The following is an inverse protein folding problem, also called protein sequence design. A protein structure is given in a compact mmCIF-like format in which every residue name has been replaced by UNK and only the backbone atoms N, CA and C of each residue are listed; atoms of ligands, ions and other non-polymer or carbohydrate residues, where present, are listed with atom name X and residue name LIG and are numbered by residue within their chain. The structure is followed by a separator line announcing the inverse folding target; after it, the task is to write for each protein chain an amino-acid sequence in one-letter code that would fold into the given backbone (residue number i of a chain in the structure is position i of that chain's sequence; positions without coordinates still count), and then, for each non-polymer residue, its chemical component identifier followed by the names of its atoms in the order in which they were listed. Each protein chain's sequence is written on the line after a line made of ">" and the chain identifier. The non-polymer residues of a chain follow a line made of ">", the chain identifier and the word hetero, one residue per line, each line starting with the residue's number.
data_IF_638075626863
#
_entry.id   IF_638075626863
#
_cell.length_a   1.000
_cell.length_b   1.000
_cell.length_c   1.000
_cell.angle_alpha   90.00
_cell.angle_beta   90.00
_cell.angle_gamma   90.00
#
_symmetry.space_group_name_H-M   'P 1'
#
loop_
_entity.id
_entity.type
_entity.pdbx_description
1 polymer ?
#
# COMPACT_ATOMS: atom_id res chain seq x y z
N UNK A 1 22.45 2.86 -32.65
CA UNK A 1 21.16 3.19 -31.99
C UNK A 1 20.34 1.86 -31.16
N UNK A 2 19.80 1.05 -31.01
CA UNK A 2 19.48 -0.33 -30.91
C UNK A 2 20.09 -1.05 -29.26
N UNK A 3 21.09 -0.71 -29.40
CA UNK A 3 21.83 -0.91 -27.73
C UNK A 3 21.69 -0.02 -27.18
N UNK A 4 21.32 1.18 -26.87
CA UNK A 4 21.48 2.43 -26.34
C UNK A 4 19.19 2.39 -25.65
N UNK A 5 18.74 1.93 -26.76
CA UNK A 5 17.14 1.79 -26.53
C UNK A 5 17.14 0.60 -25.25
N UNK A 6 18.02 -0.39 -25.74
CA UNK A 6 17.60 -1.65 -24.99
C UNK A 6 18.20 -1.59 -23.51
N UNK A 7 18.84 -0.82 -23.24
CA UNK A 7 19.78 -0.19 -21.83
C UNK A 7 18.92 0.55 -21.39
N UNK A 8 17.92 1.57 -22.02
CA UNK A 8 16.60 2.44 -21.25
C UNK A 8 16.26 1.81 -21.25
N UNK A 9 15.20 1.22 -21.87
CA UNK A 9 14.12 0.26 -21.38
C UNK A 9 14.31 -0.79 -20.13
N UNK A 10 15.93 -1.30 -19.97
CA UNK A 10 15.96 -1.96 -18.80
C UNK A 10 16.12 -1.23 -17.40
N UNK A 11 16.83 0.16 -17.82
CA UNK A 11 17.04 0.72 -16.69
C UNK A 11 15.58 1.56 -16.10
N UNK A 12 14.11 1.47 -16.96
CA UNK A 12 13.21 2.12 -16.38
C UNK A 12 12.20 0.87 -15.97
N UNK A 13 12.52 -0.55 -16.44
CA UNK A 13 11.50 -1.44 -15.58
C UNK A 13 12.17 -1.74 -14.27
N UNK A 14 13.91 -1.52 -14.01
CA UNK A 14 14.15 -1.47 -12.94
C UNK A 14 13.90 -0.21 -11.72
N UNK A 15 13.49 0.79 -12.66
CA UNK A 15 13.11 2.18 -11.35
C UNK A 15 11.52 1.52 -11.21
N UNK A 16 10.59 0.96 -11.75
CA UNK A 16 9.22 0.68 -11.91
C UNK A 16 9.03 -0.88 -10.90
N UNK A 17 10.45 -1.98 -10.25
CA UNK A 17 10.69 -2.28 -9.80
C UNK A 17 10.29 -2.52 -7.97
N UNK A 18 11.08 -1.06 -8.04
CA UNK A 18 11.71 -1.09 -6.64
C UNK A 18 12.95 -1.73 -6.10
N UNK A 19 13.45 -2.34 -6.64
CA UNK A 19 14.76 -3.61 -7.05
C UNK A 19 15.83 -2.91 -6.17
N UNK A 20 15.82 -2.39 -5.01
CA UNK A 20 16.80 -2.17 -4.04
C UNK A 20 18.29 -2.98 -4.55
N UNK A 21 18.44 -4.26 -4.55
CA UNK A 21 19.70 -5.10 -4.68
C UNK A 21 20.27 -4.63 -6.03
N UNK A 22 19.64 -4.30 -7.18
CA UNK A 22 20.59 -4.38 -8.28
C UNK A 22 20.63 -2.92 -8.44
N UNK A 23 20.36 -1.73 -7.35
CA UNK A 23 20.19 -0.51 -7.11
C UNK A 23 22.11 -0.49 -6.69
N UNK A 24 21.79 -1.30 -5.18
CA UNK A 24 22.90 -1.27 -4.60
C UNK A 24 23.77 -1.58 -5.01
N UNK A 25 23.90 -2.79 -5.88
CA UNK A 25 25.01 -3.81 -6.66
C UNK A 25 25.87 -2.90 -7.38
N UNK A 26 25.15 -1.73 -8.69
CA UNK A 26 25.38 -0.58 -9.64
C UNK A 26 26.53 0.22 -8.51
N UNK A 27 25.60 0.64 -6.99
CA UNK A 27 26.69 2.00 -6.43
C UNK A 27 27.63 1.52 -6.25
N UNK A 28 27.79 -0.12 -5.28
CA UNK A 28 28.65 -0.35 -4.69
C UNK A 28 30.17 -0.95 -5.67
N UNK A 29 29.80 -1.10 -6.90
CA UNK A 29 30.21 -1.25 -8.69
C UNK A 29 30.82 0.03 -8.88
N UNK A 30 30.50 1.27 -8.56
CA UNK A 30 31.48 2.29 -8.80
C UNK A 30 32.03 3.04 -7.39
N UNK A 31 31.71 2.41 -6.02
CA UNK A 31 32.30 2.90 -4.72
C UNK A 31 31.54 3.86 -4.36
N UNK A 32 30.41 4.19 -4.85
CA UNK A 32 29.88 5.30 -4.63
C UNK A 32 28.60 5.10 -3.50
N UNK A 33 28.53 3.90 -3.15
CA UNK A 33 27.63 3.22 -2.11
C UNK A 33 28.06 2.20 -1.41
N UNK A 34 28.41 2.56 0.14
CA UNK A 34 29.00 0.98 1.35
C UNK A 34 27.48 0.89 2.10
N UNK A 35 26.79 -0.43 1.49
CA UNK A 35 25.94 -0.75 2.41
C UNK A 35 26.42 -0.65 3.86
N UNK A 36 25.33 0.50 4.96
CA UNK A 36 25.92 0.44 5.82
C UNK A 36 26.30 -1.00 6.68
N UNK A 37 27.27 -1.49 7.56
CA UNK A 37 27.26 -2.95 7.62
C UNK A 37 26.30 -2.74 9.38
N UNK A 38 25.53 -3.24 9.38
CA UNK A 38 24.07 -3.34 10.27
C UNK A 38 24.59 -4.23 11.19
N UNK A 39 25.52 -4.90 11.64
CA UNK A 39 25.98 -6.26 12.19
C UNK A 39 26.41 -5.44 13.42
N UNK A 40 26.93 -4.35 13.36
CA UNK A 40 27.60 -3.67 14.75
C UNK A 40 26.01 -3.31 15.86
N UNK A 41 24.87 -3.73 15.85
CA UNK A 41 23.93 -3.06 16.32
C UNK A 41 24.07 -1.60 16.11
N UNK A 42 24.52 -0.66 15.39
CA UNK A 42 24.29 0.59 14.87
C UNK A 42 22.93 0.65 14.37
N UNK A 43 21.97 0.35 14.11
CA UNK A 43 20.57 0.47 13.49
C UNK A 43 19.79 1.28 14.39
N UNK A 44 19.72 2.68 14.39
CA UNK A 44 19.26 3.81 14.83
C UNK A 44 17.57 4.05 14.76
N UNK A 45 17.09 2.51 13.78
CA UNK A 45 15.69 2.59 13.67
C UNK A 45 15.78 1.84 15.18
N UNK A 46 14.83 2.48 15.63
CA UNK A 46 13.84 2.05 16.87
C UNK A 46 13.40 0.53 16.98
N UNK A 47 14.19 -0.42 17.04
CA UNK A 47 13.79 -1.45 16.78
C UNK A 47 12.61 -1.49 17.62
N UNK A 48 11.20 -1.33 17.13
CA UNK A 48 9.94 -1.67 17.67
C UNK A 48 10.34 -2.29 18.35
N UNK A 49 9.85 -2.42 20.13
CA UNK A 49 10.32 -3.12 20.94
C UNK A 49 9.39 -4.56 21.17
N UNK A 50 8.45 -4.58 20.12
CA UNK A 50 7.76 -5.94 19.38
C UNK A 50 9.10 -6.91 19.55
N UNK A 51 9.08 -8.34 19.86
CA UNK A 51 10.11 -9.29 19.63
C UNK A 51 10.35 -9.57 18.51
N UNK A 52 11.43 -9.09 17.81
CA UNK A 52 11.42 -10.11 16.24
C UNK A 52 10.92 -11.19 16.37
N UNK A 53 9.65 -11.27 15.65
CA UNK A 53 9.34 -12.77 15.49
C UNK A 53 10.32 -12.57 14.18
N UNK A 54 11.01 -14.06 14.28
CA UNK A 54 11.73 -14.60 13.27
C UNK A 54 10.84 -14.80 12.27
N UNK A 55 11.06 -14.62 10.69
CA UNK A 55 10.41 -14.18 9.77
C UNK A 55 9.96 -15.66 9.57
N UNK A 56 8.92 -16.06 9.28
CA UNK A 56 8.00 -17.49 9.18
C UNK A 56 8.01 -17.91 8.11
N UNK A 57 9.52 -19.12 7.69
CA UNK A 57 9.50 -19.41 6.34
C UNK A 57 8.51 -20.03 5.91
N UNK A 58 7.73 -18.99 5.45
CA UNK A 58 6.19 -19.90 4.85
C UNK A 58 6.69 -21.06 3.41
N UNK A 59 6.61 -21.87 3.74
CA UNK A 59 6.87 -23.14 2.68
C UNK A 59 5.79 -23.19 1.54
N UNK A 60 4.52 -23.03 2.01
CA UNK A 60 2.95 -22.78 1.23
C UNK A 60 2.50 -21.57 1.57
N UNK A 61 1.27 -21.16 1.11
CA UNK A 61 0.62 -20.01 0.99
C UNK A 61 -0.51 -20.19 2.77
N UNK A 62 0.18 -18.89 3.10
CA UNK A 62 -0.25 -19.14 5.17
C UNK A 62 -1.72 -19.45 5.06
N UNK A 63 -2.63 -20.15 5.48
CA UNK A 63 -3.84 -20.62 5.44
C UNK A 63 -4.62 -18.98 6.72
N UNK A 64 -4.28 -18.26 5.96
CA UNK A 64 -4.95 -16.49 6.93
C UNK A 64 -6.54 -16.81 6.02
N UNK A 65 -7.29 -16.91 7.31
CA UNK A 65 -8.57 -16.65 7.56
C UNK A 65 -8.98 -15.15 7.16
N UNK A 66 -10.04 -14.95 5.95
CA UNK A 66 -10.33 -13.32 5.33
C UNK A 66 -11.19 -13.13 6.71
N UNK A 67 -11.18 -11.94 7.50
CA UNK A 67 -11.94 -11.46 7.90
C UNK A 67 -12.39 -9.97 7.73
N UNK A 68 -13.48 -9.97 7.09
CA UNK A 68 -14.09 -7.72 6.98
C UNK A 68 -13.78 -7.16 8.53
N UNK A 69 -12.34 -6.30 7.89
CA UNK A 69 -12.04 -5.76 9.13
C UNK A 69 -13.57 -4.45 9.84
N UNK A 70 -13.21 -4.12 10.86
CA UNK A 70 -14.72 -3.04 11.42
C UNK A 70 -14.04 -1.68 11.06
N UNK A 71 -14.18 -1.52 10.04
CA UNK A 71 -13.66 -0.29 10.41
C UNK A 71 -14.27 0.79 11.01
N UNK A 72 -15.63 0.95 11.11
CA UNK A 72 -16.47 1.88 12.01
C UNK A 72 -15.92 2.21 13.47
N UNK A 73 -15.65 1.06 13.90
CA UNK A 73 -14.78 0.87 15.08
C UNK A 73 -13.64 1.46 15.09
N UNK A 74 -12.79 0.98 14.38
CA UNK A 74 -11.51 1.37 14.15
C UNK A 74 -11.10 2.97 14.09
N UNK A 75 -12.15 3.65 12.87
CA UNK A 75 -12.66 4.98 12.91
C UNK A 75 -12.89 5.70 14.24
N UNK A 76 -13.90 5.43 14.83
CA UNK A 76 -14.73 5.69 16.25
C UNK A 76 -13.34 5.85 17.43
N UNK A 77 -12.66 4.55 17.34
CA UNK A 77 -11.79 4.45 18.13
C UNK A 77 -10.69 5.49 18.09
N UNK A 78 -9.67 5.75 17.17
CA UNK A 78 -9.05 6.72 17.10
C UNK A 78 -9.18 8.07 17.14
N UNK A 79 -10.52 8.18 16.80
CA UNK A 79 -11.45 9.71 17.41
C UNK A 79 -11.54 10.11 18.66
N UNK A 80 -11.54 9.07 19.41
CA UNK A 80 -11.78 8.56 20.88
C UNK A 80 -10.42 9.09 21.52
N UNK A 81 -9.29 8.63 20.92
CA UNK A 81 -7.57 8.59 21.33
C UNK A 81 -7.74 9.72 21.28
N UNK A 82 -7.95 11.01 20.32
CA UNK A 82 -7.27 11.95 19.87
C UNK A 82 -7.75 12.77 21.15
N UNK A 83 -9.35 12.75 21.24
CA UNK A 83 -10.55 13.37 21.97
C UNK A 83 -9.66 13.33 23.52
N UNK A 84 -9.15 12.45 23.98
CA UNK A 84 -8.57 11.71 25.40
C UNK A 84 -7.52 12.39 25.49
N UNK A 85 -6.60 12.45 24.51
CA UNK A 85 -5.39 13.34 24.13
C UNK A 85 -5.33 14.91 24.71
N UNK A 86 -6.79 15.06 24.47
CA UNK A 86 -6.63 16.92 24.19
C UNK A 86 -7.26 17.25 25.53
N UNK A 87 -8.46 15.74 26.29
CA UNK A 87 -9.39 16.26 27.57
C UNK A 87 -8.57 16.69 28.53
N UNK A 88 -6.99 16.82 28.67
CA UNK A 88 -5.97 17.08 29.54
C UNK A 88 -6.64 16.37 31.06
N UNK A 89 -6.65 14.78 30.94
CA UNK A 89 -7.14 13.98 32.09
C UNK A 89 -6.81 12.84 32.24
N UNK A 90 -6.09 12.60 31.26
CA UNK A 90 -5.39 11.25 30.40
C UNK A 90 -4.27 11.15 30.48
N UNK A 91 -3.61 10.25 31.43
CA UNK A 91 -2.11 10.10 30.82
C UNK A 91 -1.80 9.54 29.72
N UNK A 92 -0.32 9.82 29.49
CA UNK A 92 0.66 9.76 28.27
C UNK A 92 0.11 7.67 27.99
N UNK A 93 0.74 7.22 29.25
CA UNK A 93 0.88 6.12 28.91
C UNK A 93 -1.04 5.54 28.63
N UNK A 94 -1.53 6.02 28.88
CA UNK A 94 -3.28 5.66 28.62
C UNK A 94 -3.46 5.61 27.37
N UNK A 95 -2.96 6.98 26.86
CA UNK A 95 -2.88 7.20 25.05
C UNK A 95 -2.16 5.97 24.22
N UNK A 96 -0.97 5.66 24.94
CA UNK A 96 -0.63 4.72 23.91
C UNK A 96 -1.13 3.42 24.34
N UNK A 97 -1.00 3.33 25.42
CA UNK A 97 -1.92 1.78 25.12
C UNK A 97 -3.13 1.55 24.47
N UNK A 98 -4.01 2.83 24.63
CA UNK A 98 -5.22 2.90 23.40
C UNK A 98 -4.79 2.90 21.87
N UNK A 99 -4.04 3.74 21.75
CA UNK A 99 -3.26 3.88 20.21
C UNK A 99 -2.58 2.66 20.05
N UNK A 100 -2.09 1.48 20.68
CA UNK A 100 -1.33 0.45 20.36
C UNK A 100 -2.44 -0.85 19.83
N UNK A 101 -3.55 -0.45 20.55
CA UNK A 101 -4.41 -1.56 20.49
C UNK A 101 -5.62 -1.03 18.75
N UNK A 102 -5.15 0.48 19.10
CA UNK A 102 -6.08 0.77 17.51
C UNK A 102 -5.24 0.65 16.64
N UNK A 103 -3.88 0.31 16.97
CA UNK A 103 -2.63 0.73 15.71
C UNK A 103 -2.50 -1.66 15.07
N UNK A 104 -3.02 -2.25 16.06
CA UNK A 104 -3.49 -3.38 15.34
C UNK A 104 -4.72 -3.74 14.77
N UNK A 105 -5.81 -3.10 14.99
CA UNK A 105 -6.83 -2.88 14.28
C UNK A 105 -6.50 -2.17 12.72
N UNK A 106 -5.75 -0.99 12.49
CA UNK A 106 -5.30 -0.43 11.41
C UNK A 106 -4.60 -1.30 10.84
N UNK A 107 -3.31 -2.58 11.17
CA UNK A 107 -2.88 -3.65 10.73
C UNK A 107 -3.95 -4.29 9.92
N UNK A 108 -4.34 -4.74 10.90
CA UNK A 108 -5.35 -5.89 10.20
C UNK A 108 -6.39 -5.41 9.21
N UNK A 109 -6.96 -4.32 8.98
CA UNK A 109 -7.35 -3.56 7.73
C UNK A 109 -6.30 -3.66 6.55
N UNK A 110 -5.45 -3.37 6.70
CA UNK A 110 -4.27 -3.20 5.28
C UNK A 110 -4.18 -4.65 5.20
N UNK A 111 -3.64 -5.71 6.28
CA UNK A 111 -3.45 -6.86 6.03
C UNK A 111 -4.75 -7.64 5.42
N UNK A 112 -6.10 -7.40 5.83
CA UNK A 112 -7.22 -7.65 4.96
C UNK A 112 -7.29 -7.29 3.79
N UNK A 113 -6.99 -5.91 3.25
CA UNK A 113 -6.54 -5.38 1.93
C UNK A 113 -6.34 -5.95 1.25
N UNK A 114 -4.91 -6.01 1.54
CA UNK A 114 -3.75 -7.06 0.48
C UNK A 114 -4.51 -8.53 0.57
N UNK A 115 -4.70 -9.28 1.34
CA UNK A 115 -5.24 -10.65 1.26
C UNK A 115 -6.40 -10.36 0.52
N UNK A 116 -7.32 -10.13 0.17
CA UNK A 116 -8.07 -9.88 -0.29
C UNK A 116 -8.05 -9.47 -1.93
N UNK A 117 -7.17 -8.48 -2.43
CA UNK A 117 -6.50 -8.55 -3.72
C UNK A 117 -5.11 -9.33 -4.08
N UNK A 118 -4.56 -9.95 -2.88
CA UNK A 118 -3.99 -11.18 -3.81
C UNK A 118 -5.14 -12.67 -4.07
N UNK A 119 -6.16 -12.33 -3.39
CA UNK A 119 -6.72 -13.76 -3.76
C UNK A 119 -7.56 -13.22 -4.56
N UNK A 120 -8.24 -12.07 -5.29
CA UNK A 120 -8.62 -11.74 -6.15
C UNK A 120 -8.00 -11.85 -7.50
N UNK A 121 -6.72 -11.25 -7.59
CA UNK A 121 -5.60 -10.99 -8.66
C UNK A 121 -5.16 -12.98 -8.77
N UNK A 122 -5.19 -13.76 -8.04
CA UNK A 122 -5.39 -15.54 -8.38
C UNK A 122 -6.10 -15.83 -8.73
N UNK A 123 -7.24 -15.30 -9.05
CA UNK A 123 -8.25 -15.80 -9.32
C UNK A 123 -9.73 -14.81 -10.11
N UNK A 124 -10.00 -14.11 -10.87
CA UNK A 124 -10.35 -12.78 -11.37
C UNK A 124 -11.94 -13.44 -11.46
N UNK A 125 -12.33 -14.30 -11.58
CA UNK A 125 -13.67 -15.25 -11.40
C UNK A 125 -14.19 -15.39 -9.81
N UNK A 126 -13.84 -15.03 -9.05
CA UNK A 126 -13.59 -15.14 -7.65
C UNK A 126 -14.54 -13.34 -7.29
N UNK A 127 -15.75 -13.46 -7.39
CA UNK A 127 -16.73 -12.00 -7.29
C UNK A 127 -16.68 -11.86 -5.69
N UNK A 128 -16.29 -12.60 -4.93
CA UNK A 128 -16.42 -12.68 -3.97
C UNK A 128 -15.24 -11.81 -3.21
N UNK A 129 -13.91 -11.73 -3.70
CA UNK A 129 -13.00 -11.15 -3.48
C UNK A 129 -12.61 -10.22 -3.80
N UNK A 130 -12.99 -9.69 -5.28
CA UNK A 130 -13.21 -8.93 -6.03
C UNK A 130 -14.29 -7.52 -5.10
N UNK A 131 -14.77 -8.26 -4.69
CA UNK A 131 -15.89 -7.21 -3.90
C UNK A 131 -15.09 -6.68 -2.35
N UNK A 132 -14.71 -7.70 -1.95
CA UNK A 132 -13.70 -7.30 -0.73
C UNK A 132 -12.92 -6.05 -1.04
N UNK A 133 -11.68 -6.69 -2.23
CA UNK A 133 -10.70 -5.97 -2.33
C UNK A 133 -11.59 -4.41 -2.55
N UNK A 134 -12.72 -4.35 -3.48
CA UNK A 134 -13.10 -3.28 -3.93
C UNK A 134 -13.95 -2.29 -2.76
N UNK A 135 -14.20 -2.90 -1.78
CA UNK A 135 -14.73 -2.08 -0.43
C UNK A 135 -13.95 -1.95 0.85
N UNK A 136 -12.53 -2.87 0.69
CA UNK A 136 -11.19 -2.19 1.42
C UNK A 136 -10.66 -0.92 0.77
N UNK A 137 -10.46 -1.16 -0.52
CA UNK A 137 -9.92 0.32 -1.69
C UNK A 137 -10.99 1.68 -0.99
N UNK A 138 -12.01 1.18 -1.37
CA UNK A 138 -13.31 2.83 -0.75
C UNK A 138 -13.17 3.07 0.40
N UNK A 139 -12.92 1.98 1.91
CA UNK A 139 -12.64 2.38 2.69
C UNK A 139 -11.53 3.47 2.89
N UNK A 140 -10.23 3.20 2.70
CA UNK A 140 -8.87 3.19 2.45
C UNK A 140 -8.60 4.71 3.22
N UNK A 141 -9.61 5.79 2.00
CA UNK A 141 -9.68 7.31 2.33
C UNK A 141 -9.90 7.75 3.99
N UNK A 142 -10.68 6.54 4.14
CA UNK A 142 -11.78 7.18 5.63
C UNK A 142 -10.45 7.03 6.57
N UNK A 143 -10.11 5.81 6.30
CA UNK A 143 -9.03 5.40 7.31
C UNK A 143 -7.62 5.84 7.42
N UNK A 144 -7.52 5.94 6.40
CA UNK A 144 -5.88 7.28 6.48
C UNK A 144 -6.18 8.47 7.05
N UNK A 145 -7.40 9.24 6.72
CA UNK A 145 -8.01 10.25 7.64
C UNK A 145 -8.35 10.07 9.16
N UNK A 146 -8.90 8.95 9.61
CA UNK A 146 -9.01 9.49 10.70
C UNK A 146 -7.60 8.54 11.53
N UNK A 147 -6.52 7.85 11.59
CA UNK A 147 -5.07 8.03 11.36
C UNK A 147 -4.46 9.63 11.71
N UNK A 148 -4.89 10.19 10.34
CA UNK A 148 -4.61 11.49 10.33
C UNK A 148 -4.66 12.49 11.80
N UNK A 149 -6.29 12.63 11.04
CA UNK A 149 -7.16 13.78 12.43
C UNK A 149 -6.57 13.14 14.04
N UNK A 150 -5.96 11.76 14.16
CA UNK A 150 -5.57 11.43 15.76
C UNK A 150 -4.08 11.83 16.04
N UNK A 151 -3.48 11.66 14.77
CA UNK A 151 -1.76 12.27 14.89
C UNK A 151 -1.77 13.52 15.04
N UNK A 152 -2.80 14.35 14.16
CA UNK A 152 -2.64 15.40 14.33
C UNK A 152 -3.47 16.40 15.49
N UNK A 153 -4.50 15.35 16.50
CA UNK A 153 -4.83 16.00 17.45
C UNK A 153 -3.88 15.76 18.81
N UNK A 154 -3.44 14.45 18.73
CA UNK A 154 -2.10 14.23 19.74
C UNK A 154 -1.16 15.02 19.30
N UNK A 155 -0.85 15.67 18.06
CA UNK A 155 0.33 16.39 18.08
C UNK A 155 -0.30 18.25 18.58
N UNK A 156 -1.35 18.69 18.59
CA UNK A 156 -2.08 19.40 19.27
C UNK A 156 -1.90 19.26 20.88
N UNK A 157 -1.67 18.46 21.80
CA UNK A 157 -2.39 17.94 22.96
C UNK A 157 -1.06 18.29 23.75
N UNK A 158 -1.50 18.71 25.18
CA UNK A 158 -0.39 18.77 26.39
C UNK A 158 0.37 17.62 26.49
N UNK A 159 0.12 16.50 25.79
CA UNK A 159 0.98 15.16 26.14
C UNK A 159 1.69 15.07 24.99
N UNK A 160 2.25 16.06 24.03
CA UNK A 160 2.70 15.51 22.42
C UNK A 160 4.24 15.23 22.55
N UNK A 161 5.21 16.06 23.99
CA UNK A 161 6.53 15.60 24.23
C UNK A 161 6.45 14.44 25.15
N UNK A 162 5.49 13.89 25.82
CA UNK A 162 5.88 12.53 26.87
C UNK A 162 5.37 11.18 25.78
N UNK A 163 4.60 11.54 24.69
CA UNK A 163 4.01 10.75 23.83
C UNK A 163 5.51 10.38 22.98
N UNK A 164 5.92 11.42 22.61
CA UNK A 164 7.40 11.64 21.72
C UNK A 164 8.12 10.55 22.22
N UNK A 165 8.40 11.00 23.71
CA UNK A 165 9.17 10.26 24.48
C UNK A 165 9.36 8.80 24.49
N UNK A 166 8.10 8.65 24.98
CA UNK A 166 7.40 7.75 25.37
C UNK A 166 7.69 5.96 24.22
N UNK A 167 6.57 6.74 23.44
CA UNK A 167 6.50 5.63 22.23
C UNK A 167 6.31 6.05 20.84
N UNK A 168 6.23 7.37 19.95
CA UNK A 168 6.66 7.79 18.73
C UNK A 168 8.00 7.63 18.16
N UNK A 169 8.96 8.93 19.03
CA UNK A 169 10.19 9.07 18.53
C UNK A 169 10.18 10.64 18.88
N UNK A 170 11.10 11.17 19.04
CA UNK A 170 11.67 12.65 18.82
C UNK A 170 10.99 13.32 17.07
N UNK A 171 10.53 14.18 17.56
CA UNK A 171 10.15 15.00 15.95
C UNK A 171 9.13 14.32 15.23
N UNK A 172 8.46 13.33 15.59
CA UNK A 172 7.31 12.42 15.01
C UNK A 172 6.22 13.16 14.40
N UNK A 173 5.63 13.76 15.67
CA UNK A 173 4.58 15.16 15.69
C UNK A 173 5.10 15.90 14.67
N UNK A 174 6.54 16.46 14.46
CA UNK A 174 6.44 17.33 13.36
C UNK A 174 5.80 17.69 12.07
N UNK A 175 5.84 16.80 11.62
CA UNK A 175 4.82 16.58 10.10
C UNK A 175 3.13 16.92 10.35
N UNK A 176 2.61 16.86 11.56
CA UNK A 176 1.33 17.17 11.92
C UNK A 176 1.25 18.43 12.30
N UNK A 177 2.14 19.20 12.29
CA UNK A 177 2.02 20.92 13.23
C UNK A 177 0.93 21.44 11.98
N UNK A 178 1.12 21.33 10.91
CA UNK A 178 0.06 22.08 9.54
C UNK A 178 -1.34 21.16 9.47
N UNK A 179 -2.26 21.64 8.98
CA UNK A 179 -2.97 20.73 8.16
C UNK A 179 -2.83 19.72 7.52
N UNK A 180 -3.12 18.45 7.88
CA UNK A 180 -2.71 17.47 6.89
C UNK A 180 -3.54 17.48 5.64
N UNK A 181 -3.30 16.07 4.47
CA UNK A 181 -3.82 16.19 3.33
C UNK A 181 -5.42 15.76 3.64
N UNK A 182 -5.54 15.29 4.35
CA UNK A 182 -6.77 14.74 4.57
C UNK A 182 -7.85 15.89 5.45
N UNK A 183 -7.37 16.87 5.57
CA UNK A 183 -8.12 18.66 6.18
C UNK A 183 -8.75 19.04 5.11
N UNK A 184 -8.00 18.98 3.82
CA UNK A 184 -9.21 19.62 2.70
C UNK A 184 -10.14 18.54 1.77
N UNK A 185 -10.93 18.85 2.19
CA UNK A 185 -12.30 18.12 1.47
C UNK A 185 -12.31 17.91 -0.44
N UNK A 186 -12.07 18.96 -0.65
CA UNK A 186 -11.12 18.74 -2.35
C UNK A 186 -10.03 17.43 -2.39
N UNK A 187 -8.64 17.89 -1.74
CA UNK A 187 -8.21 16.68 -1.46
C UNK A 187 -8.67 15.61 -1.39
N UNK A 188 -9.33 15.63 -0.33
CA UNK A 188 -10.17 14.20 0.16
C UNK A 188 -10.73 13.49 -1.31
N UNK A 189 -11.47 14.63 -2.15
CA UNK A 189 -12.51 14.22 -3.04
C UNK A 189 -11.41 13.67 -4.30
N UNK A 190 -10.19 14.38 -4.90
CA UNK A 190 -9.37 13.61 -5.51
C UNK A 190 -8.32 12.45 -5.12
N UNK A 191 -8.68 12.26 -3.81
CA UNK A 191 -7.99 10.78 -3.63
C UNK A 191 -8.81 9.75 -3.65
N UNK A 192 -10.26 10.12 -3.27
CA UNK A 192 -11.14 9.24 -3.78
C UNK A 192 -11.36 9.25 -5.17
N UNK A 193 -11.06 9.84 -6.13
CA UNK A 193 -10.67 9.65 -7.62
C UNK A 193 -9.57 9.36 -7.64
N UNK A 194 -8.41 9.36 -7.70
CA UNK A 194 -7.60 8.30 -8.07
C UNK A 194 -7.48 7.14 -7.64
N UNK A 195 -7.96 6.66 -6.23
CA UNK A 195 -8.07 5.37 -5.84
C UNK A 195 -9.78 4.48 -6.95
N UNK A 196 -10.11 5.38 -6.92
CA UNK A 196 -11.31 4.66 -8.27
C UNK A 196 -11.08 4.36 -9.89
N UNK A 197 -9.82 5.59 -9.96
CA UNK A 197 -9.31 5.20 -11.28
C UNK A 197 -8.53 4.18 -11.15
N UNK A 198 -7.18 4.12 -10.19
CA UNK A 198 -6.32 3.36 -10.09
C UNK A 198 -7.31 1.27 -10.32
N UNK A 199 -8.54 1.51 -9.07
CA UNK A 199 -9.00 -0.29 -9.57
C UNK A 199 -9.54 -0.10 -11.09
N UNK A 200 -10.20 0.80 -11.56
CA UNK A 200 -10.59 0.82 -13.13
C UNK A 200 -9.12 0.31 -13.88
N UNK A 201 -8.22 0.93 -13.34
CA UNK A 201 -6.52 0.46 -14.20
C UNK A 201 -6.27 -0.95 -14.08
N UNK A 202 -6.20 -1.47 -12.58
CA UNK A 202 -5.70 -2.73 -12.48
C UNK A 202 -7.08 -3.73 -13.48
N UNK A 203 -8.28 -3.39 -13.19
CA UNK A 203 -9.02 -4.08 -13.95
C UNK A 203 -9.17 -4.28 -15.48
N UNK A 204 -8.42 -2.88 -16.27
CA UNK A 204 -8.12 -3.13 -17.29
C UNK A 204 -6.80 -4.00 -17.69
N UNK A 205 -6.15 -4.09 -16.75
CA UNK A 205 -4.49 -4.54 -17.13
C UNK A 205 -4.84 -6.54 -16.22
N UNK A 206 -5.24 -6.35 -16.15
CA UNK A 206 -6.17 -8.03 -15.04
C UNK A 206 -6.51 -8.80 -16.29
N UNK A 207 -7.52 -8.43 -17.27
CA UNK A 207 -8.15 -8.88 -18.31
C UNK A 207 -9.02 -7.85 -19.36
N UNK A 208 -8.06 -7.51 -20.01
CA UNK A 208 -8.59 -6.79 -20.75
C UNK A 208 -9.28 -7.14 -22.07
N UNK A 209 -10.33 -6.33 -22.49
CA UNK A 209 -11.39 -7.33 -23.65
C UNK A 209 -10.95 -6.30 -24.75
N UNK A 210 -11.26 -7.18 -25.71
CA UNK A 210 -11.16 -6.41 -27.10
C UNK A 210 -11.96 -7.21 -28.01
N UNK A 211 -12.33 -5.99 -28.90
CA UNK A 211 -13.47 -6.31 -30.20
C UNK A 211 -12.36 -7.55 -31.39
N UNK A 212 -12.64 -8.68 -31.06
CA UNK A 212 -12.13 -9.78 -31.84
C UNK A 212 -13.20 -10.08 -32.82
N UNK A 213 -12.79 -10.34 -34.04
CA UNK A 213 -13.53 -10.74 -35.50
C UNK A 213 -14.86 -10.95 -35.13
N UNK A 214 -15.37 -9.53 -34.55
CA UNK A 214 -17.07 -9.51 -34.29
C UNK A 214 -17.52 -9.82 -33.08
N UNK A 215 -16.58 -10.26 -31.88
CA UNK A 215 -16.91 -10.83 -30.65
C UNK A 215 -15.78 -9.79 -29.65
N UNK A 216 -16.47 -9.69 -28.76
CA UNK A 216 -15.87 -9.18 -27.16
C UNK A 216 -14.96 -10.25 -26.70
N UNK A 217 -13.57 -10.39 -26.64
CA UNK A 217 -12.65 -11.75 -26.12
C UNK A 217 -11.89 -11.15 -24.94
N UNK A 218 -11.59 -11.68 -24.43
CA UNK A 218 -10.47 -11.73 -23.33
C UNK A 218 -9.32 -11.42 -24.05
N UNK A 219 -8.17 -10.90 -24.06
CA UNK A 219 -6.79 -10.44 -24.65
C UNK A 219 -6.09 -12.11 -24.06
N UNK A 220 -6.19 -12.54 -22.47
CA UNK A 220 -5.48 -13.30 -22.22
C UNK A 220 -5.71 -14.57 -22.91
N UNK A 221 -7.03 -14.97 -23.26
CA UNK A 221 -7.81 -16.31 -23.92
C UNK A 221 -7.48 -16.17 -24.99
N UNK A 222 -7.42 -15.22 -26.01
CA UNK A 222 -6.55 -15.02 -27.19
C UNK A 222 -5.30 -14.98 -27.30
N UNK A 223 -4.39 -14.72 -26.33
CA UNK A 223 -2.84 -15.24 -26.54
C UNK A 223 -2.45 -16.13 -26.10
N UNK A 224 -3.28 -17.17 -25.47
CA UNK A 224 -3.07 -18.60 -25.20
C UNK A 224 -3.81 -19.31 -26.35
N UNK A 225 -4.50 -18.57 -27.08
CA UNK A 225 -4.75 -19.62 -28.07
C UNK A 225 -3.93 -18.96 -29.71
N UNK A 226 -3.28 -18.36 -29.29
CA UNK A 226 -2.36 -17.58 -30.80
C UNK A 226 -1.25 -18.62 -30.73
N UNK A 227 -1.57 -19.78 -31.77
CA UNK A 227 -0.67 -20.87 -32.42
C UNK A 227 0.48 -19.96 -33.33
N UNK A 228 0.78 -19.12 -33.51
CA UNK A 228 1.68 -18.28 -34.80
C UNK A 228 1.94 -17.14 -33.90
N UNK A 229 3.32 -16.82 -34.02
CA UNK A 229 3.42 -15.66 -33.81
C UNK A 229 2.67 -14.41 -34.75
N UNK A 230 2.67 -14.26 -35.90
CA UNK A 230 1.65 -13.09 -36.48
C UNK A 230 0.06 -13.13 -35.75
N UNK A 231 -0.45 -14.31 -35.34
CA UNK A 231 -1.90 -13.94 -34.61
C UNK A 231 -1.26 -12.86 -33.37
N UNK A 232 -0.24 -13.77 -32.69
CA UNK A 232 0.00 -13.42 -31.13
C UNK A 232 0.15 -11.91 -31.46
N UNK A 233 1.20 -11.09 -32.37
CA UNK A 233 1.30 -10.11 -32.97
C UNK A 233 0.26 -8.82 -33.35
N UNK A 234 -0.55 -9.71 -34.02
CA UNK A 234 -2.57 -9.43 -34.22
C UNK A 234 -3.43 -8.69 -33.35
N UNK A 235 -2.71 -9.82 -31.96
CA UNK A 235 -3.87 -9.48 -30.51
C UNK A 235 -3.03 -8.76 -29.62
N UNK A 236 -2.27 -8.45 -29.78
CA UNK A 236 -1.05 -7.25 -28.63
C UNK A 236 -1.24 -5.83 -29.75
N UNK A 237 -1.62 -5.43 -30.89
CA UNK A 237 -1.40 -4.63 -32.30
C UNK A 237 -3.30 -3.99 -31.68
N UNK A 238 -4.32 -5.28 -31.58
CA UNK A 238 -5.49 -4.49 -31.25
C UNK A 238 -5.48 -4.00 -29.82
N UNK A 239 -4.80 -4.73 -28.51
CA UNK A 239 -5.54 -4.52 -27.28
C UNK A 239 -4.65 -2.95 -27.22
N UNK A 240 -3.16 -2.91 -27.64
CA UNK A 240 -2.45 -1.06 -28.36
C UNK A 240 -4.06 -0.19 -28.61
N UNK A 241 -4.10 -0.94 -29.78
CA UNK A 241 -5.10 -0.04 -30.50
C UNK A 241 -6.54 0.33 -29.67
N UNK A 242 -6.74 -0.12 -29.05
CA UNK A 242 -7.97 -0.12 -27.84
C UNK A 242 -8.05 0.16 -26.46
N UNK A 243 -6.72 0.34 -25.81
CA UNK A 243 -5.77 0.91 -24.93
C UNK A 243 -4.99 1.79 -24.63
N UNK A 244 -3.84 1.56 -25.56
CA UNK A 244 -2.89 2.39 -25.83
C UNK A 244 -2.80 4.21 -26.38
N UNK A 245 -4.48 4.72 -26.28
CA UNK A 245 -4.63 6.37 -27.13
C UNK A 245 -4.12 7.36 -25.87
#
# INVERSE_FOLDING_TARGET
>A
MKKRCFALLLALSLLLTGCSPLFDLYSAARGEYTRPDYSDGAISYREFQRPYQPRVKYTAEPDIEYVRPDVDGLCSTLKSIGASATGGKAAAADIINQFDAAYDDYVLFNTMGELAYLRYTRDLSDSYYEAEYTWCTDQTTRVEKAMEDCYTTMAKSSLRSALEEQYFGEDFFASYDSDGVYSDARTVALLQQESELQAQYVALQNDPAIEWNGSTRSVSELLENAVTADLYYEVLGAYYDAYGA
#
